data_IF_669445609000
#
_entry.id   IF_669445609000
#
_cell.length_a   1.000
_cell.length_b   1.000
_cell.length_c   1.000
_cell.angle_alpha   90.00
_cell.angle_beta   90.00
_cell.angle_gamma   90.00
#
_symmetry.space_group_name_H-M   'P 1'
#
loop_
_entity.id
_entity.type
_entity.pdbx_description
1 polymer ?
#
# COMPACT_ATOMS: atom_id res chain seq x y z
N UNK A 1 -25.76 24.33 35.35
CA UNK A 1 -25.42 23.11 35.27
C UNK A 1 -25.21 22.14 34.21
N UNK A 2 -24.16 22.23 34.27
CA UNK A 2 -23.92 21.18 33.07
C UNK A 2 -22.77 21.86 31.78
N UNK A 3 -22.69 23.53 31.95
CA UNK A 3 -21.59 24.11 31.21
C UNK A 3 -20.85 24.44 31.97
N UNK A 4 -19.46 24.53 31.59
CA UNK A 4 -18.22 24.37 32.20
C UNK A 4 -17.87 23.74 33.50
N UNK A 5 -17.39 24.43 34.38
CA UNK A 5 -17.15 23.58 35.52
C UNK A 5 -18.70 23.48 36.66
N UNK A 6 -19.65 24.23 35.94
CA UNK A 6 -20.50 24.72 36.92
C UNK A 6 -21.65 23.24 37.23
N UNK A 7 -21.97 22.62 38.54
CA UNK A 7 -22.47 21.49 38.91
C UNK A 7 -23.63 21.71 39.77
N UNK A 8 -24.83 21.22 39.49
CA UNK A 8 -25.97 21.51 40.43
C UNK A 8 -25.99 20.65 41.71
N UNK A 9 -25.87 21.34 42.96
CA UNK A 9 -25.49 20.50 44.26
C UNK A 9 -27.00 19.84 44.36
N UNK A 10 -27.08 19.12 45.60
CA UNK A 10 -27.87 17.91 45.78
C UNK A 10 -28.09 18.34 47.78
N UNK A 11 -29.80 18.83 47.51
CA UNK A 11 -30.59 18.96 48.70
C UNK A 11 -30.82 17.91 49.58
N UNK A 12 -30.73 17.38 50.72
CA UNK A 12 -31.29 16.08 51.22
C UNK A 12 -32.39 16.91 52.06
N UNK A 13 -33.43 16.21 52.04
CA UNK A 13 -34.92 16.77 52.71
C UNK A 13 -34.25 14.86 54.36
N UNK A 14 -34.42 16.14 55.29
CA UNK A 14 -34.47 15.13 56.18
C UNK A 14 -35.60 15.24 57.56
N UNK A 15 -36.39 14.06 58.41
CA UNK A 15 -37.55 14.29 59.03
C UNK A 15 -38.74 13.51 58.74
N UNK A 16 -39.63 13.22 59.69
CA UNK A 16 -40.74 12.41 59.27
C UNK A 16 -42.26 12.99 59.00
N UNK A 17 -42.13 14.35 59.52
CA UNK A 17 -43.70 15.12 59.65
C UNK A 17 -43.34 16.72 59.25
N UNK A 18 -42.01 16.83 59.46
CA UNK A 18 -41.89 18.33 58.87
C UNK A 18 -40.36 18.69 58.32
N UNK A 19 -39.93 17.85 57.48
CA UNK A 19 -38.87 17.74 56.85
C UNK A 19 -37.92 18.69 56.74
N UNK A 20 -36.58 19.17 57.50
CA UNK A 20 -35.48 20.10 57.10
C UNK A 20 -35.42 19.70 55.61
N UNK A 21 -34.37 20.98 55.01
CA UNK A 21 -33.79 20.65 54.28
C UNK A 21 -32.35 21.12 55.01
N UNK A 22 -31.59 20.12 54.60
CA UNK A 22 -29.83 20.11 54.57
C UNK A 22 -29.19 21.06 53.75
N UNK A 23 -28.23 21.61 53.60
CA UNK A 23 -27.83 22.16 53.19
C UNK A 23 -26.92 21.92 51.78
N UNK A 24 -27.13 22.80 50.73
CA UNK A 24 -26.65 22.25 49.41
C UNK A 24 -25.48 21.63 49.12
N UNK A 25 -25.18 20.49 48.72
CA UNK A 25 -23.68 19.84 48.63
C UNK A 25 -23.48 19.40 47.41
N UNK A 26 -22.11 19.96 47.07
CA UNK A 26 -21.55 19.46 45.55
C UNK A 26 -21.69 20.53 44.65
N UNK A 27 -22.51 21.74 44.73
CA UNK A 27 -22.92 22.76 43.76
C UNK A 27 -21.73 23.81 43.49
N UNK A 28 -21.37 23.57 42.12
CA UNK A 28 -20.45 24.71 41.89
C UNK A 28 -21.13 25.54 41.57
N UNK A 29 -20.69 26.82 41.60
CA UNK A 29 -21.39 28.28 41.28
C UNK A 29 -20.48 28.72 39.82
N UNK A 30 -21.28 29.70 39.30
CA UNK A 30 -19.85 30.58 38.45
C UNK A 30 -19.52 31.62 39.37
N UNK A 31 -17.87 31.95 38.93
CA UNK A 31 -16.59 32.80 39.30
C UNK A 31 -16.40 33.25 38.09
N UNK A 32 -15.72 34.63 38.39
CA UNK A 32 -15.09 35.73 37.26
C UNK A 32 -13.96 34.65 36.72
N UNK A 33 -14.11 34.97 35.40
CA UNK A 33 -13.61 33.89 33.81
C UNK A 33 -12.06 34.02 34.22
N UNK A 34 -11.04 32.83 34.57
CA UNK A 34 -9.64 33.00 34.61
C UNK A 34 -9.17 32.42 33.41
N UNK A 35 -8.10 33.13 32.54
CA UNK A 35 -7.57 32.51 31.21
C UNK A 35 -6.89 30.85 32.20
N UNK A 36 -7.43 30.09 32.10
CA UNK A 36 -6.96 28.43 32.45
C UNK A 36 -7.93 27.65 31.73
N UNK A 37 -8.40 27.79 30.52
CA UNK A 37 -8.95 26.43 29.35
C UNK A 37 -10.18 25.80 30.24
N UNK A 38 -10.84 26.78 31.11
CA UNK A 38 -11.55 26.30 31.75
C UNK A 38 -13.35 27.50 31.85
N UNK A 39 -14.09 27.33 31.37
CA UNK A 39 -15.84 27.63 31.83
C UNK A 39 -15.83 27.67 32.98
N UNK A 40 -15.46 29.56 33.96
CA UNK A 40 -15.20 29.71 35.42
C UNK A 40 -16.43 29.54 35.50
N UNK A 41 -17.29 31.09 34.72
CA UNK A 41 -18.59 31.71 34.93
C UNK A 41 -19.74 31.09 33.91
N UNK A 42 -19.44 29.90 33.69
CA UNK A 42 -20.27 28.61 33.16
C UNK A 42 -21.50 29.42 32.58
N UNK A 43 -21.30 30.40 31.67
CA UNK A 43 -21.75 30.77 30.16
C UNK A 43 -22.02 30.01 29.20
N UNK A 44 -21.16 29.04 28.76
CA UNK A 44 -20.51 28.36 27.79
C UNK A 44 -19.57 28.90 27.10
N UNK A 45 -18.87 29.90 26.75
CA UNK A 45 -17.58 30.15 26.21
C UNK A 45 -16.60 29.59 27.11
N UNK A 46 -15.40 29.80 26.82
CA UNK A 46 -14.34 29.09 27.48
C UNK A 46 -13.31 30.42 27.28
N UNK A 47 -12.44 31.04 28.76
CA UNK A 47 -11.97 32.01 28.61
C UNK A 47 -11.81 33.39 27.96
N UNK A 48 -12.74 33.79 27.89
CA UNK A 48 -13.78 34.92 27.38
C UNK A 48 -12.52 36.24 27.48
N UNK A 49 -12.67 37.27 26.62
CA UNK A 49 -11.83 38.49 26.62
C UNK A 49 -12.24 38.98 27.87
N UNK A 50 -11.05 40.05 28.01
CA UNK A 50 -10.94 40.57 29.67
C UNK A 50 -10.80 39.64 30.47
N UNK A 51 -10.84 38.32 30.77
CA UNK A 51 -10.64 37.45 32.08
C UNK A 51 -9.71 37.43 32.63
N UNK A 52 -9.18 37.47 33.93
CA UNK A 52 -8.45 37.47 35.27
C UNK A 52 -7.02 36.61 34.05
N UNK A 53 -6.06 37.28 33.73
CA UNK A 53 -5.29 36.55 33.05
C UNK A 53 -4.69 37.11 31.80
N UNK A 54 -5.81 38.02 31.40
CA UNK A 54 -5.86 38.36 29.87
C UNK A 54 -4.59 39.20 29.85
N UNK A 55 -4.08 39.53 28.56
CA UNK A 55 -3.08 40.56 28.50
C UNK A 55 -3.89 41.91 28.02
N UNK A 56 -2.49 43.10 27.72
CA UNK A 56 -3.15 44.20 27.51
C UNK A 56 -4.43 44.38 27.17
N UNK A 57 -4.69 43.50 25.96
CA UNK A 57 -6.10 43.68 25.06
C UNK A 57 -6.89 43.02 25.07
N UNK A 58 -6.95 42.15 26.28
CA UNK A 58 -7.81 41.19 26.71
C UNK A 58 -7.89 40.04 26.40
N UNK A 59 -7.10 39.60 25.60
CA UNK A 59 -6.66 37.95 24.95
C UNK A 59 -6.02 37.16 25.98
N UNK A 60 -6.61 35.86 26.39
CA UNK A 60 -6.00 35.36 26.95
C UNK A 60 -5.24 33.93 26.13
N UNK A 61 -5.00 34.05 25.06
CA UNK A 61 -4.21 33.53 24.30
C UNK A 61 -3.87 34.70 23.22
N UNK A 62 -2.27 35.20 22.93
CA UNK A 62 -1.60 36.32 22.69
C UNK A 62 -1.24 35.78 20.97
N UNK A 63 -1.49 34.59 20.75
CA UNK A 63 -1.06 33.88 19.58
C UNK A 63 -2.18 34.76 18.52
N UNK A 64 -1.05 35.64 17.75
CA UNK A 64 -1.95 36.17 16.06
C UNK A 64 -2.61 34.95 15.32
N UNK A 65 -3.49 35.66 15.06
CA UNK A 65 -4.83 35.05 13.94
C UNK A 65 -4.61 36.39 13.06
N UNK A 66 -5.38 35.98 11.56
CA UNK A 66 -4.97 36.61 10.83
C UNK A 66 -7.07 37.21 10.61
N UNK A 67 -7.27 38.26 12.04
CA UNK A 67 -8.95 39.05 12.39
C UNK A 67 -8.28 40.64 11.86
N UNK A 68 -7.16 41.21 11.79
CA UNK A 68 -6.65 42.16 11.80
C UNK A 68 -6.66 43.22 12.96
N UNK A 69 -6.88 42.44 14.21
CA UNK A 69 -6.03 42.82 15.49
C UNK A 69 -5.25 42.37 15.74
N UNK A 70 -4.55 43.04 17.10
CA UNK A 70 -3.05 43.47 17.44
C UNK A 70 -3.59 42.08 18.89
N UNK A 71 -3.42 40.84 18.85
CA UNK A 71 -3.96 39.64 19.67
C UNK A 71 -2.59 39.55 20.90
N UNK A 72 -1.86 39.96 20.44
CA UNK A 72 -0.32 40.03 21.85
C UNK A 72 0.17 41.21 22.45
N UNK A 73 0.00 42.37 22.07
CA UNK A 73 -0.26 43.52 22.15
C UNK A 73 1.21 44.35 21.79
N UNK A 74 2.13 43.34 20.85
CA UNK A 74 3.58 44.14 21.08
C UNK A 74 3.28 45.24 20.00
N UNK A 75 2.06 45.38 19.02
CA UNK A 75 2.24 46.50 18.46
C UNK A 75 2.27 46.76 16.93
N UNK A 76 2.30 45.16 16.30
CA UNK A 76 2.18 44.83 15.31
C UNK A 76 1.04 44.33 15.06
N UNK A 77 0.17 43.97 13.75
CA UNK A 77 -0.93 43.51 13.60
C UNK A 77 -0.60 42.38 12.35
N UNK A 78 -1.32 40.89 12.82
CA UNK A 78 -1.10 39.84 12.02
C UNK A 78 0.13 39.61 11.73
N UNK A 79 1.18 39.67 13.01
CA UNK A 79 2.19 39.47 12.26
C UNK A 79 2.73 37.76 12.66
N UNK A 80 3.05 37.61 11.57
CA UNK A 80 4.10 35.77 11.26
C UNK A 80 2.59 34.55 10.78
N UNK A 81 1.41 35.59 10.60
CA UNK A 81 0.48 34.76 10.07
C UNK A 81 0.12 34.59 8.53
N UNK A 82 1.19 35.04 7.86
CA UNK A 82 0.98 35.67 6.69
C UNK A 82 1.50 34.20 5.73
N UNK A 83 0.72 33.74 4.87
CA UNK A 83 0.85 32.50 4.45
C UNK A 83 2.03 32.62 2.76
N UNK A 84 2.49 31.57 2.61
CA UNK A 84 3.71 31.69 1.57
C UNK A 84 3.71 32.83 0.81
N UNK A 85 2.33 33.35 -0.02
CA UNK A 85 2.30 34.73 -0.44
C UNK A 85 2.46 35.72 0.30
N UNK A 86 2.61 36.14 1.38
CA UNK A 86 3.02 37.06 2.28
C UNK A 86 1.98 37.86 2.77
N UNK A 87 0.01 36.86 2.51
CA UNK A 87 -1.17 37.44 2.62
C UNK A 87 -1.80 37.14 3.70
N UNK A 88 -2.07 37.54 4.73
CA UNK A 88 -3.30 37.45 5.81
C UNK A 88 -4.53 36.90 5.42
N UNK A 89 -4.29 35.65 4.70
CA UNK A 89 -5.85 34.40 4.15
C UNK A 89 -4.64 33.07 4.38
N UNK A 90 -5.76 32.23 3.89
CA UNK A 90 -5.73 30.80 3.50
C UNK A 90 -4.63 30.83 2.36
N UNK A 91 -4.07 29.19 2.78
CA UNK A 91 -2.74 28.92 1.65
C UNK A 91 -3.77 29.10 0.32
N UNK A 92 -3.67 29.96 -1.02
CA UNK A 92 -4.20 29.87 -2.05
C UNK A 92 -3.94 28.49 -2.37
N UNK A 93 -5.08 28.07 -3.44
CA UNK A 93 -5.09 26.36 -4.39
C UNK A 93 -4.21 27.00 -5.39
N UNK A 94 -3.95 25.93 -6.24
CA UNK A 94 -3.18 25.93 -7.94
C UNK A 94 -4.53 26.48 -8.87
N UNK A 95 -4.33 27.46 -9.32
CA UNK A 95 -5.36 27.42 -11.07
C UNK A 95 -4.10 27.18 -12.10
N UNK A 96 -4.01 26.65 -13.17
CA UNK A 96 -3.54 26.51 -13.87
C UNK A 96 -3.82 27.58 -15.29
N UNK A 97 -3.08 28.66 -15.55
CA UNK A 97 -2.82 29.90 -15.71
C UNK A 97 -1.81 30.60 -15.85
N UNK A 98 -0.33 29.66 -15.50
CA UNK A 98 1.39 30.27 -16.05
C UNK A 98 1.38 31.05 -14.78
N UNK A 99 0.84 31.25 -13.92
CA UNK A 99 0.98 32.18 -12.57
C UNK A 99 1.46 30.83 -10.98
N UNK A 100 1.93 31.29 -10.22
CA UNK A 100 2.59 30.51 -8.77
C UNK A 100 1.64 31.29 -8.31
N UNK A 101 0.22 30.57 -8.50
CA UNK A 101 -0.96 31.04 -7.33
C UNK A 101 -0.62 30.79 -5.75
N UNK A 102 -0.08 29.61 -5.56
CA UNK A 102 0.03 29.05 -4.15
C UNK A 102 1.01 29.96 -3.66
N UNK A 103 1.91 30.58 -4.46
CA UNK A 103 2.98 31.15 -4.07
C UNK A 103 4.05 29.78 -4.09
N UNK A 104 4.27 28.90 -4.34
CA UNK A 104 5.18 27.27 -4.40
C UNK A 104 6.30 27.31 -4.63
N UNK A 105 6.29 28.47 -5.36
CA UNK A 105 7.94 28.85 -6.83
C UNK A 105 7.58 27.54 -7.65
N UNK A 106 6.61 26.90 -8.34
CA UNK A 106 6.41 26.29 -9.23
C UNK A 106 5.22 26.98 -9.67
N UNK A 107 4.89 27.19 -11.11
CA UNK A 107 3.97 27.56 -11.48
C UNK A 107 3.29 26.48 -12.16
N UNK A 108 1.80 26.32 -12.03
CA UNK A 108 1.17 25.43 -12.03
C UNK A 108 1.12 23.76 -11.65
N UNK A 109 1.70 24.04 -10.80
CA UNK A 109 2.06 22.53 -9.94
C UNK A 109 0.71 21.79 -9.61
N UNK A 110 0.61 20.48 -9.46
CA UNK A 110 -0.53 19.58 -9.44
C UNK A 110 -1.86 19.82 -9.93
N UNK A 111 -1.83 20.61 -11.07
CA UNK A 111 -2.93 21.82 -12.07
C UNK A 111 -2.86 21.25 -13.55
N UNK A 112 -1.42 20.74 -14.05
CA UNK A 112 -0.91 20.41 -15.46
C UNK A 112 -1.46 18.90 -15.54
N UNK A 113 -1.79 18.46 -16.76
CA UNK A 113 -1.29 17.36 -17.53
C UNK A 113 -0.29 16.55 -17.36
N UNK A 114 -0.20 15.16 -17.35
CA UNK A 114 1.14 14.63 -17.84
C UNK A 114 2.49 15.31 -18.61
N UNK A 115 2.01 16.02 -19.47
CA UNK A 115 2.83 16.57 -20.13
C UNK A 115 3.06 17.99 -19.90
N UNK A 116 2.80 18.33 -18.58
CA UNK A 116 2.67 19.88 -18.18
C UNK A 116 1.63 21.05 -19.23
N UNK A 117 0.96 20.66 -19.35
CA UNK A 117 0.06 21.39 -20.16
C UNK A 117 -1.79 21.63 -19.17
N UNK A 118 -2.03 22.86 -19.59
CA UNK A 118 -3.44 23.04 -18.96
C UNK A 118 -4.59 22.63 -18.88
N UNK A 119 -5.42 21.79 -18.62
CA UNK A 119 -6.68 21.58 -18.90
C UNK A 119 -7.49 22.38 -19.78
N UNK A 120 -8.24 22.18 -20.39
CA UNK A 120 -8.61 20.78 -20.96
C UNK A 120 -8.14 20.14 -22.03
N UNK A 121 -6.54 20.97 -22.10
CA UNK A 121 -5.68 20.37 -23.68
C UNK A 121 -5.28 19.26 -22.98
N UNK A 122 -5.13 18.01 -24.03
CA UNK A 122 -5.12 16.48 -23.69
C UNK A 122 -3.43 16.67 -23.72
N UNK A 123 -2.84 16.17 -23.19
CA UNK A 123 -1.50 15.51 -22.99
C UNK A 123 -1.23 13.90 -23.93
N UNK A 124 -1.08 14.38 -25.64
CA UNK A 124 -1.07 13.30 -26.41
C UNK A 124 0.30 13.35 -27.41
N UNK A 125 1.47 12.50 -27.40
CA UNK A 125 2.34 12.85 -28.29
C UNK A 125 1.88 12.68 -29.79
N UNK A 126 0.96 11.86 -29.77
CA UNK A 126 0.44 12.29 -31.39
C UNK A 126 -0.98 11.42 -31.75
N UNK A 127 -1.67 12.09 -31.92
CA UNK A 127 -3.17 11.90 -32.65
C UNK A 127 -3.22 11.03 -33.89
N UNK A 128 -3.95 9.90 -33.35
CA UNK A 128 -4.18 8.40 -34.28
C UNK A 128 -5.51 8.44 -34.70
N UNK A 129 -5.79 8.75 -36.42
CA UNK A 129 -6.84 9.39 -36.73
C UNK A 129 -8.35 7.80 -36.72
N UNK A 130 -7.40 7.17 -36.28
CA UNK A 130 -8.44 5.16 -36.02
C UNK A 130 -7.87 4.78 -35.00
N UNK A 131 -9.93 4.86 -34.19
CA UNK A 131 -9.33 3.83 -32.48
C UNK A 131 -9.59 2.19 -33.26
N UNK A 132 -8.58 1.69 -33.01
CA UNK A 132 -8.73 0.37 -32.64
C UNK A 132 -8.66 -0.54 -33.90
N UNK A 133 -7.64 -1.01 -34.20
CA UNK A 133 -7.28 -1.83 -35.21
C UNK A 133 -6.33 -2.88 -34.47
N UNK A 134 -7.27 -3.35 -33.03
CA UNK A 134 -6.74 -4.96 -32.42
C UNK A 134 -6.86 -5.58 -32.60
N UNK A 135 -6.51 -6.57 -34.16
CA UNK A 135 -7.50 -8.01 -34.53
C UNK A 135 -7.09 -7.49 -35.94
N UNK A 136 -6.94 -6.65 -37.12
CA UNK A 136 -7.72 -6.50 -38.68
C UNK A 136 -6.07 -6.76 -39.21
N UNK A 137 -4.93 -6.12 -38.87
CA UNK A 137 -3.80 -6.72 -39.64
C UNK A 137 -2.32 -6.84 -39.37
N UNK A 138 -2.26 -6.72 -37.83
CA UNK A 138 -0.86 -7.02 -36.78
C UNK A 138 -1.19 -8.33 -36.21
N UNK A 139 -0.79 -9.62 -36.59
CA UNK A 139 -0.84 -10.34 -35.73
C UNK A 139 0.04 -10.84 -34.22
N UNK A 140 0.79 -9.79 -34.19
CA UNK A 140 1.61 -9.70 -32.95
C UNK A 140 1.22 -8.46 -31.88
N UNK A 141 -0.11 -8.04 -32.04
CA UNK A 141 -0.42 -7.29 -30.83
C UNK A 141 -1.50 -7.74 -30.04
N UNK A 142 -1.02 -8.09 -28.97
CA UNK A 142 -2.12 -8.27 -27.87
C UNK A 142 -2.88 -6.96 -26.97
N UNK A 143 -4.17 -6.69 -26.75
CA UNK A 143 -4.55 -5.38 -26.65
C UNK A 143 -5.12 -5.30 -25.19
N UNK A 144 -5.32 -6.93 -23.98
CA UNK A 144 -5.15 -6.77 -22.76
C UNK A 144 -4.73 -5.37 -21.97
N UNK A 145 -5.85 -4.86 -21.45
CA UNK A 145 -5.42 -3.91 -20.42
C UNK A 145 -5.86 -2.29 -21.48
N UNK A 146 -5.47 -2.37 -22.55
CA UNK A 146 -6.07 -1.17 -23.61
C UNK A 146 -7.52 -0.89 -23.39
N UNK A 147 -8.01 0.51 -22.64
CA UNK A 147 -9.58 1.05 -22.84
C UNK A 147 -9.42 2.15 -23.73
N UNK A 148 -10.69 2.42 -24.52
CA UNK A 148 -10.73 3.77 -24.71
C UNK A 148 -11.28 4.99 -24.17
N UNK A 149 -10.74 6.17 -24.13
CA UNK A 149 -10.77 7.04 -23.26
C UNK A 149 -12.60 7.68 -23.22
N UNK A 150 -13.37 7.87 -22.15
CA UNK A 150 -14.43 7.97 -21.91
C UNK A 150 -14.82 9.40 -22.93
N UNK A 151 -14.11 10.22 -22.46
CA UNK A 151 -14.44 11.58 -22.82
C UNK A 151 -13.48 12.09 -24.34
N UNK A 152 -12.97 11.07 -24.99
CA UNK A 152 -12.24 11.07 -26.27
C UNK A 152 -11.60 9.81 -27.32
N UNK A 153 -12.23 9.30 -27.69
CA UNK A 153 -12.91 8.62 -29.15
C UNK A 153 -11.93 8.44 -29.70
N UNK A 154 -10.99 7.21 -29.89
CA UNK A 154 -9.40 7.44 -30.56
C UNK A 154 -8.48 7.59 -29.85
N UNK A 155 -8.24 7.81 -28.51
CA UNK A 155 -7.40 7.78 -27.51
C UNK A 155 -7.17 6.46 -26.54
N UNK A 156 -6.05 6.34 -26.43
CA UNK A 156 -5.09 5.09 -26.04
C UNK A 156 -5.04 5.49 -24.36
N UNK A 157 -5.46 5.18 -23.01
CA UNK A 157 -5.30 5.09 -22.15
C UNK A 157 -4.55 4.19 -21.53
N UNK A 158 -3.29 3.93 -20.38
CA UNK A 158 -2.56 2.86 -19.98
C UNK A 158 -4.02 3.01 -18.79
N UNK A 159 -4.44 1.84 -18.82
CA UNK A 159 -5.34 1.35 -17.46
C UNK A 159 -4.26 1.08 -16.20
N UNK A 160 -4.39 1.86 -15.84
CA UNK A 160 -3.95 1.76 -14.05
C UNK A 160 -4.99 1.04 -13.34
N UNK A 161 -4.89 -0.15 -13.19
CA UNK A 161 -5.90 -1.26 -12.76
C UNK A 161 -5.24 -1.50 -11.53
N UNK A 162 -5.87 -1.01 -10.38
CA UNK A 162 -5.41 -1.20 -8.98
C UNK A 162 -6.26 -2.40 -8.53
N UNK A 163 -5.43 -3.22 -8.02
CA UNK A 163 -5.56 -4.48 -7.89
C UNK A 163 -5.32 -4.57 -6.60
N UNK A 164 -6.82 -4.45 -5.69
CA UNK A 164 -6.70 -4.66 -4.08
C UNK A 164 -7.48 -5.75 -4.21
N UNK A 165 -6.35 -6.97 -3.45
CA UNK A 165 -7.07 -8.10 -2.95
C UNK A 165 -6.83 -8.48 -1.82
N UNK A 166 -7.62 -8.76 -0.90
CA UNK A 166 -7.85 -8.33 0.55
C UNK A 166 -7.52 -10.47 0.74
N UNK A 167 -6.53 -11.14 0.67
CA UNK A 167 -6.46 -12.53 0.68
C UNK A 167 -4.98 -12.87 0.50
N UNK A 168 -4.83 -13.44 1.91
CA UNK A 168 -3.57 -14.34 1.91
C UNK A 168 -3.21 -15.28 1.40
N UNK A 169 -2.41 -16.49 1.35
CA UNK A 169 -2.10 -17.41 1.07
C UNK A 169 -0.73 -18.56 1.90
N UNK A 170 -1.63 -19.25 2.56
CA UNK A 170 -0.75 -20.04 3.58
C UNK A 170 -0.26 -21.77 2.53
N UNK A 171 0.80 -21.67 2.79
CA UNK A 171 1.14 -23.15 2.80
C UNK A 171 1.10 -23.57 4.19
N UNK A 172 0.41 -24.49 3.98
CA UNK A 172 -0.31 -25.26 5.27
C UNK A 172 0.79 -26.63 5.29
N UNK A 173 1.90 -26.79 5.13
CA UNK A 173 3.29 -27.62 5.08
C UNK A 173 2.73 -28.82 5.64
N UNK A 174 2.14 -29.11 6.63
CA UNK A 174 1.79 -30.39 7.90
C UNK A 174 1.00 -31.21 6.93
N UNK A 175 0.25 -30.78 6.21
CA UNK A 175 -0.87 -30.96 5.72
C UNK A 175 -1.16 -31.44 4.12
N UNK A 176 0.39 -30.91 3.32
CA UNK A 176 0.40 -30.93 1.84
C UNK A 176 -0.49 -30.02 1.22
N UNK A 177 -1.28 -29.00 2.13
CA UNK A 177 -2.19 -28.14 1.58
C UNK A 177 -1.79 -26.32 1.51
N UNK A 178 -2.30 -25.78 1.19
CA UNK A 178 -2.34 -24.55 0.86
C UNK A 178 -4.16 -23.73 1.64
N UNK A 179 -3.86 -22.60 2.19
CA UNK A 179 -5.31 -21.86 2.28
C UNK A 179 -5.37 -20.27 1.74
N UNK A 180 -6.61 -19.92 1.45
CA UNK A 180 -6.72 -18.99 0.92
C UNK A 180 -7.36 -18.14 2.55
N UNK A 181 -7.27 -16.99 3.00
CA UNK A 181 -7.88 -16.38 3.81
C UNK A 181 -8.14 -15.35 3.51
N UNK A 182 -9.28 -14.56 3.64
CA UNK A 182 -9.57 -13.01 3.39
C UNK A 182 -8.91 -12.48 5.12
N UNK A 183 -8.38 -11.01 5.01
CA UNK A 183 -7.53 -10.51 5.52
C UNK A 183 -8.75 -8.99 6.65
N UNK A 184 -9.57 -9.03 5.34
CA UNK A 184 -10.53 -8.22 6.15
C UNK A 184 -11.42 -8.55 7.53
N UNK A 185 -11.93 -10.08 7.20
CA UNK A 185 -12.84 -10.68 7.88
C UNK A 185 -12.29 -12.40 8.73
N UNK A 186 -11.00 -12.33 8.36
CA UNK A 186 -9.82 -13.27 9.13
C UNK A 186 -10.39 -14.77 8.63
N UNK A 187 -11.60 -14.58 7.22
CA UNK A 187 -12.42 -16.29 7.44
C UNK A 187 -11.44 -16.81 6.04
N UNK A 188 -11.41 -17.78 6.97
CA UNK A 188 -11.01 -18.75 5.57
C UNK A 188 -11.59 -19.47 4.53
N UNK A 189 -11.10 -18.88 3.22
CA UNK A 189 -12.15 -18.83 1.58
C UNK A 189 -11.88 -20.79 1.33
N UNK A 190 -10.55 -20.97 1.38
CA UNK A 190 -10.57 -22.28 1.45
C UNK A 190 -9.37 -23.40 1.65
N UNK A 191 -9.40 -24.16 1.84
CA UNK A 191 -8.12 -25.17 1.93
C UNK A 191 -8.00 -26.31 0.96
N UNK A 192 -7.16 -26.41 0.13
CA UNK A 192 -7.19 -27.37 -0.74
C UNK A 192 -5.66 -28.32 -0.99
N UNK A 193 -5.23 -29.09 -1.34
CA UNK A 193 -4.36 -30.05 -1.69
C UNK A 193 -3.90 -29.22 -2.66
N UNK A 194 -1.65 -29.12 -2.03
CA UNK A 194 -0.63 -28.73 -2.90
C UNK A 194 -0.73 -29.03 -4.27
N UNK A 195 -0.79 -29.98 -4.70
CA UNK A 195 -0.77 -31.29 -5.81
C UNK A 195 1.01 -31.23 -5.86
N UNK A 196 1.60 -31.46 -4.53
CA UNK A 196 2.75 -31.80 -4.44
C UNK A 196 2.59 -32.07 -2.40
N UNK A 197 4.11 -32.34 -2.17
CA UNK A 197 4.38 -32.26 -0.35
C UNK A 197 4.98 -31.32 0.27
N UNK A 198 4.90 -30.91 1.47
CA UNK A 198 5.91 -30.54 1.85
C UNK A 198 5.62 -28.87 0.75
N UNK A 199 4.50 -28.20 0.69
CA UNK A 199 4.12 -26.41 0.40
C UNK A 199 5.46 -25.64 1.21
N UNK A 200 5.93 -24.74 1.17
CA UNK A 200 7.27 -24.09 1.22
C UNK A 200 6.97 -22.31 1.26
N UNK A 201 6.55 -22.31 -0.04
CA UNK A 201 6.61 -20.60 -0.65
C UNK A 201 5.50 -20.53 -1.20
N UNK A 202 5.16 -19.11 -1.32
CA UNK A 202 3.72 -18.77 -2.38
C UNK A 202 4.46 -17.66 -2.93
N UNK A 203 3.57 -17.46 -3.90
CA UNK A 203 3.66 -16.36 -5.13
C UNK A 203 2.29 -15.86 -6.01
N UNK A 204 1.83 -14.92 -5.38
CA UNK A 204 0.26 -14.29 -5.72
C UNK A 204 0.79 -13.46 -6.92
N UNK A 205 0.02 -13.74 -8.18
CA UNK A 205 -0.23 -13.05 -9.57
C UNK A 205 -0.92 -12.06 -9.47
N UNK A 206 -1.20 -11.01 -10.43
CA UNK A 206 -1.78 -10.02 -10.24
C UNK A 206 -3.21 -10.14 -10.55
N UNK A 207 -3.59 -11.40 -11.01
CA UNK A 207 -5.02 -11.66 -10.78
C UNK A 207 -5.87 -12.51 -9.96
N UNK A 208 -4.78 -12.56 -9.09
CA UNK A 208 -5.01 -12.89 -7.74
C UNK A 208 -4.94 -14.28 -7.57
N UNK A 209 -4.33 -15.24 -8.42
CA UNK A 209 -3.71 -16.74 -8.60
C UNK A 209 -2.84 -16.68 -7.57
N UNK A 210 -2.39 -18.30 -7.41
CA UNK A 210 -1.42 -19.07 -6.35
C UNK A 210 -0.56 -19.52 -6.90
N UNK A 211 0.53 -19.16 -7.04
CA UNK A 211 2.10 -20.27 -7.17
C UNK A 211 2.84 -20.83 -6.45
N UNK A 212 2.72 -21.91 -6.13
CA UNK A 212 3.05 -22.61 -4.59
C UNK A 212 3.94 -23.89 -5.19
N UNK A 213 5.18 -23.69 -4.08
CA UNK A 213 6.78 -24.52 -4.39
C UNK A 213 6.21 -25.84 -3.21
N UNK A 214 6.48 -26.69 -3.81
CA UNK A 214 6.40 -28.17 -3.03
C UNK A 214 8.07 -28.88 -2.78
N UNK A 215 8.54 -28.67 -1.38
CA UNK A 215 9.38 -29.20 -1.71
C UNK A 215 9.95 -30.79 -1.58
N UNK A 216 9.21 -31.67 -1.83
CA UNK A 216 9.16 -33.02 -1.74
C UNK A 216 9.93 -33.95 -0.96
N UNK A 217 10.42 -33.10 0.32
CA UNK A 217 11.18 -33.36 1.53
C UNK A 217 11.11 -35.17 1.83
N UNK A 218 10.11 -35.90 1.10
CA UNK A 218 10.32 -37.39 1.28
C UNK A 218 11.06 -38.12 0.01
N UNK A 219 10.62 -37.35 -1.26
CA UNK A 219 11.43 -37.73 -2.55
C UNK A 219 11.97 -36.51 -2.98
N UNK A 220 12.77 -36.00 -2.67
CA UNK A 220 12.30 -34.64 -3.39
C UNK A 220 13.03 -34.47 -5.47
N UNK A 221 13.55 -35.93 -5.76
CA UNK A 221 13.50 -36.18 -6.84
C UNK A 221 12.11 -36.67 -8.21
N UNK A 222 11.28 -36.60 -7.10
CA UNK A 222 9.59 -37.18 -7.58
C UNK A 222 9.43 -35.73 -7.35
N UNK A 223 8.49 -35.31 -8.98
CA UNK A 223 8.29 -34.38 -9.85
C UNK A 223 7.11 -33.77 -9.38
N UNK A 224 6.26 -35.83 -8.72
CA UNK A 224 4.65 -35.70 -8.22
C UNK A 224 4.33 -34.93 -6.74
N UNK A 225 5.87 -34.89 -5.94
CA UNK A 225 6.34 -34.64 -4.70
C UNK A 225 7.11 -33.21 -4.50
N UNK A 226 7.42 -32.82 -5.62
CA UNK A 226 8.87 -31.98 -5.62
C UNK A 226 8.36 -30.92 -6.69
N UNK A 227 7.58 -30.06 -6.63
CA UNK A 227 7.26 -29.60 -7.88
C UNK A 227 6.79 -27.76 -7.86
N UNK A 228 7.07 -26.93 -8.67
CA UNK A 228 5.72 -25.67 -8.71
C UNK A 228 4.32 -26.01 -9.08
N UNK A 229 3.16 -25.30 -8.76
CA UNK A 229 2.16 -25.40 -9.42
C UNK A 229 1.45 -24.50 -9.13
N UNK A 230 0.68 -23.67 -10.18
CA UNK A 230 -0.39 -23.07 -10.42
C UNK A 230 -1.78 -22.98 -9.94
N UNK A 231 -2.51 -22.40 -9.52
CA UNK A 231 -3.84 -22.61 -8.38
C UNK A 231 -4.37 -21.24 -9.04
N UNK A 232 -5.71 -21.56 -9.32
CA UNK A 232 -6.59 -20.47 -9.78
C UNK A 232 -7.35 -20.03 -8.15
N UNK A 233 -8.21 -19.01 -8.50
CA UNK A 233 -8.68 -18.01 -6.93
C UNK A 233 -9.70 -19.27 -6.03
N UNK A 234 -10.05 -20.31 -6.62
CA UNK A 234 -10.79 -21.17 -6.12
C UNK A 234 -9.70 -22.15 -5.61
N UNK A 235 -8.90 -22.63 -5.98
CA UNK A 235 -7.85 -23.45 -5.49
C UNK A 235 -7.58 -24.47 -6.33
N UNK A 236 -7.81 -24.60 -7.32
CA UNK A 236 -8.10 -24.99 -8.30
C UNK A 236 -6.64 -25.83 -8.92
N UNK A 237 -6.46 -26.58 -9.56
CA UNK A 237 -5.44 -27.28 -10.35
C UNK A 237 -5.00 -25.97 -11.35
N UNK A 238 -4.42 -25.24 -11.94
CA UNK A 238 -4.29 -24.34 -13.35
C UNK A 238 -3.09 -25.24 -14.19
N UNK A 239 -2.28 -25.37 -13.40
CA UNK A 239 -0.82 -26.45 -14.05
C UNK A 239 0.50 -26.74 -13.34
N UNK A 240 1.21 -27.83 -13.47
CA UNK A 240 2.22 -28.30 -12.50
C UNK A 240 3.89 -27.72 -13.63
N UNK A 241 4.47 -27.33 -13.28
CA UNK A 241 5.96 -27.16 -13.62
C UNK A 241 6.88 -28.44 -12.65
N UNK A 242 7.57 -29.01 -13.29
CA UNK A 242 8.47 -30.34 -12.81
C UNK A 242 9.38 -29.56 -12.71
N UNK A 243 10.02 -29.11 -11.02
CA UNK A 243 10.73 -28.48 -10.56
C UNK A 243 11.87 -29.78 -9.78
N UNK A 244 12.18 -30.98 -10.09
CA UNK A 244 12.90 -31.38 -9.05
C UNK A 244 14.06 -31.23 -8.23
N UNK A 245 14.15 -31.49 -7.00
CA UNK A 245 15.01 -30.93 -6.34
C UNK A 245 14.25 -29.89 -4.84
N UNK A 246 14.70 -29.89 -4.11
CA UNK A 246 13.81 -29.40 -2.46
C UNK A 246 13.78 -27.57 -3.18
N UNK A 247 12.28 -27.56 -3.88
CA UNK A 247 11.82 -26.17 -4.37
C UNK A 247 11.60 -25.30 -2.76
N UNK A 248 12.65 -24.00 -2.67
CA UNK A 248 12.30 -22.99 -1.53
C UNK A 248 12.23 -21.70 -1.93
N UNK A 249 12.76 -21.36 -3.30
CA UNK A 249 12.34 -20.24 -4.43
C UNK A 249 11.79 -20.27 -4.61
N UNK A 250 10.31 -18.83 -4.58
CA UNK A 250 9.41 -18.54 -5.52
C UNK A 250 9.32 -17.27 -5.71
N UNK A 251 9.37 -16.51 -7.21
CA UNK A 251 9.06 -15.31 -7.64
C UNK A 251 8.34 -14.97 -8.89
N UNK A 252 7.95 -14.10 -9.35
CA UNK A 252 6.85 -13.50 -10.05
C UNK A 252 7.91 -12.34 -10.90
N UNK A 253 8.46 -12.30 -11.92
CA UNK A 253 8.82 -11.40 -12.86
C UNK A 253 7.49 -10.08 -13.30
N UNK A 254 8.14 -9.21 -14.23
CA UNK A 254 7.53 -8.33 -14.61
C UNK A 254 6.88 -8.90 -15.47
N UNK A 255 7.27 -9.66 -16.30
CA UNK A 255 6.60 -10.51 -17.49
C UNK A 255 5.82 -11.50 -17.23
N UNK A 256 5.11 -11.54 -15.97
CA UNK A 256 4.22 -13.23 -14.88
C UNK A 256 4.69 -14.15 -15.17
N UNK A 257 6.55 -14.43 -15.90
CA UNK A 257 7.39 -15.90 -15.70
C UNK A 257 7.72 -15.75 -14.26
N UNK A 258 7.40 -17.36 -14.42
CA UNK A 258 7.70 -17.75 -12.49
C UNK A 258 9.20 -18.33 -12.48
N UNK A 259 9.81 -17.45 -11.51
CA UNK A 259 11.28 -18.40 -10.98
C UNK A 259 11.32 -19.32 -9.71
N UNK A 260 11.58 -20.24 -10.36
CA UNK A 260 11.69 -21.27 -8.95
C UNK A 260 13.20 -21.66 -8.52
N UNK A 261 13.31 -21.97 -7.38
CA UNK A 261 14.74 -22.33 -6.88
C UNK A 261 14.77 -23.46 -5.81
N UNK A 262 15.86 -24.24 -6.33
CA UNK A 262 16.01 -25.48 -5.79
C UNK A 262 17.27 -25.81 -4.70
N UNK A 263 17.07 -25.84 -3.49
CA UNK A 263 18.07 -26.06 -2.61
C UNK A 263 19.37 -26.69 -2.68
N UNK A 264 18.49 -28.29 -2.59
CA UNK A 264 20.28 -29.22 -3.00
C UNK A 264 20.50 -29.43 -4.09
N UNK A 265 19.68 -29.00 -5.24
CA UNK A 265 20.60 -29.05 -6.56
C UNK A 265 20.81 -28.25 -7.16
N UNK A 266 20.62 -26.70 -6.31
CA UNK A 266 21.35 -25.56 -6.39
C UNK A 266 21.03 -24.76 -8.11
N UNK A 267 19.75 -25.39 -8.61
CA UNK A 267 19.08 -25.23 -10.08
C UNK A 267 17.82 -24.17 -9.56
N UNK A 268 18.24 -22.66 -10.44
CA UNK A 268 17.08 -22.37 -10.59
C UNK A 268 15.97 -22.50 -11.57
N UNK A 269 15.04 -22.40 -12.22
CA UNK A 269 13.80 -22.67 -13.23
C UNK A 269 13.22 -21.50 -13.25
N UNK A 270 12.98 -21.20 -15.24
CA UNK A 270 11.98 -20.07 -15.71
C UNK A 270 11.63 -20.90 -16.01
N UNK A 271 9.72 -20.56 -15.46
CA UNK A 271 8.40 -21.21 -15.99
C UNK A 271 7.71 -20.00 -16.65
N UNK A 272 7.00 -20.28 -17.47
CA UNK A 272 6.04 -20.03 -18.34
C UNK A 272 5.06 -19.77 -17.19
N UNK A 273 4.35 -18.08 -17.23
CA UNK A 273 3.23 -17.96 -16.11
C UNK A 273 1.99 -18.07 -16.93
N UNK A 274 2.24 -17.27 -18.41
CA UNK A 274 1.07 -17.31 -19.21
C UNK A 274 0.58 -18.58 -19.68
N UNK A 275 0.80 -19.60 -20.46
CA UNK A 275 0.90 -20.63 -21.09
C UNK A 275 0.28 -21.82 -20.03
N UNK A 276 -0.31 -22.91 -20.68
CA UNK A 276 -0.51 -24.07 -20.30
C UNK A 276 -0.80 -24.75 -21.41
N UNK A 277 0.23 -26.20 -21.42
CA UNK A 277 -0.05 -27.25 -21.97
C UNK A 277 -0.99 -28.28 -21.24
N UNK A 278 -2.11 -28.17 -21.87
CA UNK A 278 -3.25 -28.86 -21.83
C UNK A 278 -3.36 -30.56 -21.96
N UNK A 279 -2.51 -31.13 -22.77
CA UNK A 279 -2.66 -32.07 -23.72
C UNK A 279 -1.82 -33.24 -22.49
N UNK A 280 -1.19 -32.65 -21.71
CA UNK A 280 -0.29 -33.36 -20.40
C UNK A 280 -0.83 -33.80 -19.55
N UNK A 281 -1.22 -34.70 -18.52
CA UNK A 281 -2.15 -35.03 -17.71
C UNK A 281 -0.76 -35.26 -16.15
N UNK A 282 -1.36 -34.35 -15.33
CA UNK A 282 -1.82 -33.21 -15.34
C UNK A 282 -1.58 -32.14 -16.16
N UNK A 283 -2.12 -31.09 -16.32
CA UNK A 283 -1.66 -30.01 -17.15
C UNK A 283 -0.44 -29.44 -16.81
N UNK A 284 0.49 -28.70 -17.94
CA UNK A 284 2.03 -28.32 -17.75
C UNK A 284 2.43 -26.99 -17.59
N UNK A 285 2.92 -26.10 -17.01
CA UNK A 285 3.59 -25.01 -16.93
C UNK A 285 4.79 -24.88 -17.80
N UNK A 286 4.99 -24.30 -18.77
CA UNK A 286 6.04 -24.71 -19.99
C UNK A 286 7.33 -23.91 -18.72
N UNK A 287 8.46 -25.29 -19.17
CA UNK A 287 9.67 -24.29 -18.29
C UNK A 287 10.59 -23.42 -19.39
N UNK A 288 11.01 -22.73 -19.97
CA UNK A 288 11.59 -21.38 -20.44
C UNK A 288 13.07 -22.06 -19.73
N UNK A 289 13.39 -22.23 -19.32
CA UNK A 289 14.99 -22.41 -18.83
C UNK A 289 15.47 -22.90 -17.96
N UNK A 290 16.60 -23.23 -17.38
CA UNK A 290 16.95 -23.41 -15.88
C UNK A 290 18.50 -23.60 -15.90
N UNK A 291 19.26 -23.90 -14.84
CA UNK A 291 20.29 -23.15 -14.43
C UNK A 291 20.80 -23.08 -13.28
N UNK A 292 22.16 -24.00 -13.35
CA UNK A 292 22.97 -24.29 -12.02
C UNK A 292 23.33 -22.81 -11.65
N UNK A 293 23.01 -22.62 -10.49
CA UNK A 293 23.46 -21.48 -9.46
C UNK A 293 24.72 -21.70 -8.80
N UNK A 294 25.13 -22.72 -8.45
CA UNK A 294 26.49 -23.37 -7.56
C UNK A 294 26.42 -23.06 -6.34
N UNK A 295 24.93 -22.03 -5.94
CA UNK A 295 24.76 -21.87 -4.61
C UNK A 295 23.14 -22.60 -4.33
N UNK A 296 23.06 -22.80 -2.63
CA UNK A 296 21.99 -23.27 -2.21
C UNK A 296 20.64 -22.36 -2.09
N UNK A 297 19.84 -22.58 -3.33
CA UNK A 297 18.78 -21.27 -3.03
C UNK A 297 18.06 -21.51 -1.90
N UNK A 298 17.37 -20.60 -1.46
CA UNK A 298 16.92 -20.64 0.00
C UNK A 298 15.27 -19.66 0.11
N UNK A 299 15.63 -18.38 -1.13
CA UNK A 299 14.56 -17.42 -1.49
C UNK A 299 14.69 -16.89 -2.73
N UNK A 300 13.76 -16.13 -2.98
CA UNK A 300 14.02 -15.64 -4.44
C UNK A 300 13.23 -14.17 -4.46
N UNK A 301 13.49 -13.10 -5.06
CA UNK A 301 12.97 -12.10 -5.12
C UNK A 301 13.11 -11.26 -6.21
N UNK A 302 12.37 -10.90 -7.16
CA UNK A 302 12.85 -9.83 -8.33
C UNK A 302 12.43 -8.31 -8.17
N UNK A 303 13.35 -7.45 -8.23
CA UNK A 303 13.67 -6.35 -8.76
C UNK A 303 12.49 -5.81 -10.12
N UNK A 304 12.28 -4.37 -9.63
CA UNK A 304 11.36 -3.84 -10.98
C UNK A 304 12.45 -3.38 -12.11
N UNK A 305 13.86 -3.59 -11.90
CA UNK A 305 14.79 -3.37 -12.40
C UNK A 305 15.13 -4.82 -13.84
N UNK A 306 14.60 -6.01 -13.40
CA UNK A 306 14.29 -6.88 -14.45
C UNK A 306 15.78 -7.86 -13.37
N UNK A 307 16.22 -8.11 -12.40
CA UNK A 307 16.53 -9.01 -11.47
C UNK A 307 15.92 -9.82 -11.22
N UNK A 308 16.74 -10.95 -11.18
CA UNK A 308 16.30 -12.36 -10.02
C UNK A 308 17.28 -12.16 -8.65
N UNK A 309 17.15 -11.79 -7.90
CA UNK A 309 17.97 -12.40 -6.74
C UNK A 309 17.60 -13.37 -5.78
N UNK A 310 19.26 -14.37 -5.30
CA UNK A 310 18.97 -15.11 -4.66
C UNK A 310 20.10 -14.93 -3.28
N UNK A 311 19.21 -14.91 -2.04
CA UNK A 311 20.31 -14.78 -0.67
C UNK A 311 20.59 -16.67 -0.75
N UNK A 312 21.87 -16.28 -0.61
CA UNK A 312 22.58 -17.81 -0.60
C UNK A 312 23.62 -17.72 0.34
N UNK A 313 24.28 -18.65 0.96
CA UNK A 313 25.13 -18.57 1.89
C UNK A 313 26.34 -19.46 0.90
N UNK A 314 27.66 -19.52 0.51
CA UNK A 314 28.29 -17.71 0.91
C UNK A 314 27.89 -16.75 -0.22
N UNK A 315 27.44 -16.95 -1.00
CA UNK A 315 27.49 -15.56 -1.67
C UNK A 315 25.65 -15.69 -2.12
N UNK A 316 24.71 -14.63 -2.36
CA UNK A 316 24.10 -14.33 -2.78
C UNK A 316 23.83 -14.31 -4.50
N UNK A 317 23.51 -14.40 -4.99
CA UNK A 317 23.26 -14.26 -6.50
C UNK A 317 22.36 -13.42 -7.42
N UNK A 318 22.66 -12.53 -7.98
CA UNK A 318 21.83 -11.56 -8.82
C UNK A 318 21.71 -12.22 -10.48
N UNK A 319 20.52 -12.49 -11.08
CA UNK A 319 20.71 -12.63 -12.75
C UNK A 319 19.73 -11.89 -13.32
N UNK A 320 19.84 -10.90 -14.33
CA UNK A 320 19.30 -10.95 -15.28
C UNK A 320 18.14 -11.48 -15.60
N UNK A 321 16.71 -11.28 -15.94
CA UNK A 321 15.27 -11.92 -16.23
C UNK A 321 15.84 -12.16 -17.95
N UNK A 322 16.10 -11.55 -18.59
CA UNK A 322 16.45 -11.31 -19.98
C UNK A 322 17.78 -12.16 -20.32
N UNK A 323 18.63 -11.69 -19.44
CA UNK A 323 20.14 -13.05 -19.91
C UNK A 323 20.73 -13.46 -18.39
N UNK A 324 19.99 -14.86 -18.33
CA UNK A 324 20.45 -15.71 -17.09
C UNK A 324 21.47 -15.67 -17.00
N UNK A 325 22.24 -15.64 -18.16
CA UNK A 325 23.67 -16.36 -18.13
C UNK A 325 24.99 -15.03 -18.38
N UNK A 326 24.75 -14.81 -19.26
CA UNK A 326 25.83 -13.01 -19.79
C UNK A 326 25.65 -12.52 -18.26
N UNK A 327 24.27 -11.89 -18.20
CA UNK A 327 24.52 -10.93 -16.94
C UNK A 327 24.18 -11.83 -15.23
N UNK A 328 24.98 -12.32 -15.17
CA UNK A 328 24.85 -13.20 -13.46
C UNK A 328 26.50 -12.62 -12.93
N UNK A 329 26.24 -12.21 -11.54
CA UNK A 329 27.07 -11.55 -10.71
C UNK A 329 26.97 -12.07 -8.99
N UNK A 330 27.92 -12.83 -8.66
CA UNK A 330 28.06 -13.64 -7.29
C UNK A 330 28.49 -12.30 -6.47
N UNK A 331 27.43 -12.02 -5.51
CA UNK A 331 28.16 -10.99 -4.30
C UNK A 331 28.15 -11.19 -3.37
N UNK A 332 29.39 -11.29 -2.40
CA UNK A 332 30.31 -12.26 -1.04
C UNK A 332 29.13 -11.59 -0.24
N UNK A 333 28.22 -12.24 0.90
CA UNK A 333 27.90 -12.16 1.88
C UNK A 333 28.19 -13.13 3.25
N UNK A 334 29.01 -13.44 4.02
CA UNK A 334 29.24 -14.11 4.81
C UNK A 334 28.19 -14.79 5.90
N UNK A 335 27.31 -14.24 5.90
CA UNK A 335 26.22 -14.71 7.07
C UNK A 335 24.86 -14.72 6.99
N UNK A 336 24.77 -13.56 6.01
CA UNK A 336 22.85 -13.55 6.20
C UNK A 336 22.21 -14.06 4.95
N UNK A 337 20.98 -14.95 5.49
CA UNK A 337 19.57 -15.37 4.86
C UNK A 337 18.84 -13.96 4.72
N UNK A 338 18.79 -13.51 3.72
CA UNK A 338 17.96 -12.23 3.30
C UNK A 338 18.46 -11.47 2.07
N UNK A 339 17.69 -10.72 0.93
CA UNK A 339 17.89 -9.66 0.97
C UNK A 339 16.73 -8.93 0.53
N UNK A 340 16.82 -7.09 0.73
CA UNK A 340 15.35 -6.24 0.38
C UNK A 340 16.50 -5.50 -0.53
N UNK A 341 15.46 -5.63 -1.89
CA UNK A 341 15.86 -4.26 -2.86
C UNK A 341 15.95 -2.88 -1.87
N UNK A 342 16.54 -2.07 -1.66
CA UNK A 342 16.50 -0.91 -1.35
C UNK A 342 15.51 -0.35 -2.23
N UNK A 343 14.57 0.93 -1.19
CA UNK A 343 13.59 1.82 -1.95
C UNK A 343 14.19 2.81 -2.25
N UNK A 344 14.80 2.88 -3.59
CA UNK A 344 15.49 4.38 -4.31
C UNK A 344 14.24 5.36 -4.67
#
# INVERSE_FOLDING_TARGET
AGVGRCAAGTFTCSGLEFGEWGECTGSVIPDPEVCNGTDDDCDGETDERWAVGSNRCGFCDGTEVCDAMDNDCDGAVDERVANRCGECAPEPTETCNGADDDCDGIADDGVVNACGECPPTPCFEETWPMPADCGGADPYRDCDGVEEHPDYPGSITFGEGTFESPFIYIAVTGRNQVAQLNTDTGVKMWQRESYGTYPSRTAVAFDGSVWVANRGFGNPSDVAQSNVVHLDLDGNLVCRADVPGIARGLAIDADGNIWAGTWNTTTIYKIDGRTVDATASPPRCPILGSWDLGVNIYGLAVDGAGYVWTSSSPNSIRLAVADPVGDRRAIGNPWFYGISPAAS
#
